data_IF_286474609816
#
_entry.id   IF_286474609816
#
_cell.length_a   1.000
_cell.length_b   1.000
_cell.length_c   1.000
_cell.angle_alpha   90.00
_cell.angle_beta   90.00
_cell.angle_gamma   90.00
#
_symmetry.space_group_name_H-M   'P 1'
#
loop_
_entity.id
_entity.type
_entity.pdbx_description
1 polymer ?
#
# COMPACT_ATOMS: atom_id res chain seq x y z
N UNK A 1 -28.40 15.93 16.32
CA UNK A 1 -27.50 15.00 16.49
C UNK A 1 -27.19 14.77 14.97
N UNK A 2 -25.77 15.15 14.73
CA UNK A 2 -25.20 14.80 13.24
C UNK A 2 -25.30 13.70 12.81
N UNK A 3 -25.88 13.62 11.75
CA UNK A 3 -25.98 11.73 10.89
C UNK A 3 -24.61 11.74 10.40
N UNK A 4 -23.84 10.88 10.89
CA UNK A 4 -23.05 10.31 9.91
C UNK A 4 -23.44 10.10 8.31
N UNK A 5 -22.96 10.12 7.33
CA UNK A 5 -23.48 10.46 5.76
C UNK A 5 -22.57 9.36 4.86
N UNK A 6 -21.48 8.96 5.44
CA UNK A 6 -20.50 7.77 4.51
C UNK A 6 -19.38 8.11 5.46
N UNK A 7 -18.63 7.36 5.23
CA UNK A 7 -17.35 6.31 5.65
C UNK A 7 -16.34 6.62 4.89
N UNK A 8 -15.18 7.34 5.25
CA UNK A 8 -13.49 7.14 4.22
C UNK A 8 -12.72 6.57 5.17
N UNK A 9 -12.25 5.18 4.52
CA UNK A 9 -10.78 4.54 4.76
C UNK A 9 -9.71 5.23 4.09
N UNK A 10 -8.70 4.80 4.86
CA UNK A 10 -7.52 4.74 4.18
C UNK A 10 -7.32 3.40 4.13
N UNK A 11 -6.15 2.60 3.12
CA UNK A 11 -5.98 1.63 3.10
C UNK A 11 -4.91 0.92 3.45
N UNK A 12 -3.71 1.79 3.34
CA UNK A 12 -2.50 0.90 3.49
C UNK A 12 -2.02 1.39 5.20
N UNK A 13 -1.95 0.43 5.87
CA UNK A 13 -1.14 0.15 6.97
C UNK A 13 -2.85 1.06 7.62
N UNK A 14 -4.00 0.81 7.31
CA UNK A 14 -5.34 1.07 8.34
C UNK A 14 -6.66 -0.30 8.09
N UNK A 15 -6.40 -0.38 7.02
CA UNK A 15 -7.56 -1.49 6.57
C UNK A 15 -6.34 -3.41 6.22
N UNK A 16 -5.39 -2.71 5.81
CA UNK A 16 -4.43 -4.08 5.56
C UNK A 16 -3.24 -3.88 6.08
N UNK A 17 -2.39 -4.99 6.45
CA UNK A 17 -1.13 -4.45 7.26
C UNK A 17 0.10 -4.77 5.94
N UNK A 18 0.34 -3.77 5.03
CA UNK A 18 0.81 -3.43 4.07
C UNK A 18 2.59 -2.85 3.90
N UNK A 19 2.93 -2.27 5.42
CA UNK A 19 3.75 -1.27 5.50
C UNK A 19 5.20 -2.45 5.66
N UNK A 20 4.85 -3.44 6.47
CA UNK A 20 5.79 -4.24 6.44
C UNK A 20 6.63 -5.15 5.75
N UNK A 21 5.54 -5.19 4.31
CA UNK A 21 5.38 -6.34 3.29
C UNK A 21 6.10 -5.40 2.16
N UNK A 22 5.89 -3.60 2.21
CA UNK A 22 6.45 -2.64 1.03
C UNK A 22 7.66 -2.42 1.75
N UNK A 23 8.04 -2.68 3.10
CA UNK A 23 9.70 -2.27 3.49
C UNK A 23 10.46 -3.36 3.04
N UNK A 24 9.83 -4.64 3.07
CA UNK A 24 11.01 -5.85 2.17
C UNK A 24 11.07 -5.53 0.79
N UNK A 25 10.08 -5.11 0.25
CA UNK A 25 10.16 -5.13 -1.15
C UNK A 25 10.89 -4.05 -1.47
N UNK A 26 11.35 -3.08 -1.03
CA UNK A 26 12.82 -2.47 -1.12
C UNK A 26 13.71 -2.74 -1.09
N UNK A 27 13.53 -3.63 0.47
CA UNK A 27 15.25 -4.57 0.33
C UNK A 27 15.33 -4.92 -0.80
N UNK A 28 14.70 -5.94 -1.15
CA UNK A 28 14.81 -7.19 -2.23
C UNK A 28 14.91 -5.98 -3.60
N UNK A 29 14.03 -4.86 -3.53
CA UNK A 29 14.54 -4.09 -5.47
C UNK A 29 15.69 -3.46 -4.59
N UNK A 30 15.96 -3.24 -4.11
CA UNK A 30 17.79 -2.41 -4.11
C UNK A 30 19.04 -3.74 -4.00
N UNK A 31 18.59 -4.73 -3.36
CA UNK A 31 19.71 -5.93 -3.59
C UNK A 31 19.58 -6.08 -4.94
N UNK A 32 18.88 -6.09 -5.55
CA UNK A 32 18.78 -6.63 -7.41
C UNK A 32 19.08 -5.47 -8.51
N UNK A 33 20.31 -4.68 -7.70
CA UNK A 33 21.23 -3.53 -8.11
C UNK A 33 22.40 -2.99 -7.58
N UNK A 34 22.16 -4.33 -6.35
CA UNK A 34 23.76 -4.46 -5.35
C UNK A 34 23.83 -3.61 -4.00
N UNK A 35 22.73 -3.03 -3.73
CA UNK A 35 22.73 -2.59 -2.50
C UNK A 35 22.43 -3.29 -1.66
N UNK A 36 23.06 -3.41 -0.51
CA UNK A 36 22.13 -3.99 0.59
C UNK A 36 21.63 -3.06 1.57
N UNK A 37 20.56 -2.78 2.46
CA UNK A 37 20.11 -2.45 2.96
C UNK A 37 19.14 -3.36 4.65
N UNK A 38 19.13 -2.52 5.41
CA UNK A 38 18.48 -3.22 6.81
C UNK A 38 17.07 -2.92 6.52
N UNK A 39 16.01 -3.95 6.50
CA UNK A 39 14.83 -4.20 6.86
C UNK A 39 13.99 -2.96 7.96
N UNK A 40 14.41 -2.85 9.17
CA UNK A 40 14.35 -2.12 9.98
C UNK A 40 14.44 -1.04 9.86
N UNK A 41 15.95 -0.15 9.09
CA UNK A 41 15.78 1.07 8.71
C UNK A 41 15.24 1.12 7.91
N UNK A 42 15.09 0.86 6.73
CA UNK A 42 14.04 0.96 5.82
C UNK A 42 12.60 1.38 6.11
N UNK A 43 12.32 0.52 6.89
CA UNK A 43 10.65 0.61 7.40
C UNK A 43 10.64 2.53 8.56
N UNK A 44 11.55 2.43 9.49
CA UNK A 44 11.95 3.21 10.20
C UNK A 44 11.63 4.52 9.63
N UNK A 45 12.61 4.35 8.25
CA UNK A 45 13.34 5.59 7.76
C UNK A 45 12.29 6.15 6.40
N UNK A 46 11.67 5.24 5.79
CA UNK A 46 10.74 5.37 4.37
C UNK A 46 9.26 4.96 4.49
N UNK A 47 8.40 5.14 5.80
CA UNK A 47 7.67 4.87 5.78
C UNK A 47 7.02 6.41 5.56
N UNK A 48 5.72 6.17 4.43
CA UNK A 48 4.89 6.87 3.77
C UNK A 48 5.22 7.98 2.58
N UNK A 49 7.38 7.60 2.65
CA UNK A 49 7.84 8.50 1.72
C UNK A 49 7.80 7.82 0.24
N UNK A 50 7.54 8.50 -0.73
CA UNK A 50 7.34 8.38 -2.00
C UNK A 50 8.46 7.72 -2.78
N UNK A 51 8.01 6.45 -3.41
CA UNK A 51 9.09 5.08 -4.25
C UNK A 51 10.16 6.28 -4.88
N UNK A 52 9.85 7.04 -5.53
CA UNK A 52 10.87 7.68 -6.36
C UNK A 52 11.42 8.40 -5.73
N UNK A 53 11.04 9.07 -4.60
CA UNK A 53 12.34 9.95 -3.27
C UNK A 53 13.09 8.77 -2.91
N UNK A 54 12.78 7.81 -2.34
CA UNK A 54 13.29 6.73 -1.85
C UNK A 54 14.68 5.89 -2.60
N UNK A 55 14.14 5.90 -3.94
CA UNK A 55 15.34 5.99 -5.15
C UNK A 55 16.32 6.96 -4.78
N UNK A 56 15.80 7.82 -4.96
CA UNK A 56 16.68 9.26 -5.00
C UNK A 56 17.75 9.31 -3.83
N UNK A 57 17.26 9.47 -2.48
CA UNK A 57 17.81 9.29 -1.25
C UNK A 57 18.95 8.42 -1.29
N UNK A 58 18.41 6.92 -1.33
CA UNK A 58 19.34 5.79 -1.76
C UNK A 58 20.58 5.51 -2.77
N UNK A 59 20.33 6.08 -3.91
CA UNK A 59 21.26 6.08 -4.77
C UNK A 59 22.66 7.32 -4.40
N UNK A 60 21.66 8.41 -4.16
CA UNK A 60 22.54 9.78 -3.62
C UNK A 60 23.74 8.99 -2.36
N UNK A 61 23.18 8.25 -1.23
CA UNK A 61 23.95 7.57 -0.31
C UNK A 61 24.80 6.44 -0.52
N UNK A 62 24.42 5.77 -1.83
CA UNK A 62 25.74 5.11 -2.53
C UNK A 62 26.23 5.17 -3.36
N UNK A 63 26.10 6.51 -4.11
CA UNK A 63 26.91 7.30 -4.84
C UNK A 63 26.65 6.17 -6.60
N UNK A 64 25.25 6.01 -6.53
CA UNK A 64 24.58 4.90 -7.86
C UNK A 64 23.71 5.84 -8.59
N UNK A 65 23.43 5.51 -9.94
CA UNK A 65 22.50 6.19 -10.20
C UNK A 65 21.79 4.83 -11.04
N UNK A 66 20.39 5.08 -10.17
CA UNK A 66 19.37 3.83 -11.11
C UNK A 66 18.44 4.39 -11.39
N UNK A 67 17.80 3.75 -13.04
CA UNK A 67 16.77 3.59 -13.71
C UNK A 67 15.61 3.76 -12.81
N UNK A 68 14.87 4.96 -12.71
CA UNK A 68 13.68 4.63 -11.86
C UNK A 68 12.35 3.76 -12.03
N UNK A 69 12.07 3.99 -13.60
CA UNK A 69 11.18 2.90 -14.12
C UNK A 69 11.58 1.73 -14.38
N UNK A 70 12.93 1.01 -14.12
CA UNK A 70 13.60 -0.54 -13.72
C UNK A 70 13.08 -0.79 -12.43
N UNK A 71 13.87 0.48 -11.82
CA UNK A 71 13.45 -0.10 -10.03
C UNK A 71 12.27 -0.11 -9.76
N UNK A 72 11.17 0.71 -9.95
CA UNK A 72 9.67 0.78 -10.19
C UNK A 72 9.55 -0.64 -10.08
N UNK A 73 9.60 -1.23 -11.66
CA UNK A 73 9.04 -2.42 -12.24
C UNK A 73 9.80 -3.23 -10.76
N UNK A 74 10.79 -3.63 -10.70
CA UNK A 74 11.20 -4.56 -9.61
C UNK A 74 10.09 -4.64 -8.04
N UNK A 75 10.07 -3.21 -8.14
CA UNK A 75 9.27 -3.32 -6.71
C UNK A 75 8.03 -3.65 -6.55
N UNK A 76 7.22 -3.29 -8.17
CA UNK A 76 5.89 -3.20 -8.58
C UNK A 76 5.21 -5.12 -8.34
N UNK A 77 6.68 -5.79 -8.72
CA UNK A 77 6.86 -7.31 -9.14
C UNK A 77 6.69 -7.67 -7.65
N UNK A 78 8.17 -7.34 -6.81
CA UNK A 78 7.79 -7.80 -6.06
C UNK A 78 6.33 -7.78 -4.14
N UNK A 79 6.12 -6.24 -4.73
CA UNK A 79 5.05 -6.11 -3.93
C UNK A 79 3.47 -6.93 -3.88
N UNK A 80 3.77 -7.34 -5.41
CA UNK A 80 2.74 -8.36 -6.08
C UNK A 80 2.57 -9.18 -5.15
N UNK A 81 4.14 -9.89 -5.33
CA UNK A 81 4.48 -11.25 -5.09
C UNK A 81 4.22 -11.50 -3.70
N UNK A 82 4.30 -10.61 -2.62
CA UNK A 82 4.42 -10.49 -1.37
C UNK A 82 2.69 -10.32 -0.73
N UNK A 83 1.93 -9.64 -1.72
CA UNK A 83 0.94 -9.23 -1.37
C UNK A 83 -0.28 -10.60 -1.70
N UNK A 84 0.52 -11.27 -3.00
CA UNK A 84 -0.57 -12.44 -3.00
C UNK A 84 -0.17 -14.08 -1.56
N UNK A 85 0.78 -13.62 -1.36
CA UNK A 85 1.24 -14.93 -0.11
C UNK A 85 1.28 -14.31 1.52
N UNK A 86 1.75 -13.24 1.69
CA UNK A 86 1.51 -12.58 2.90
C UNK A 86 0.62 -11.56 3.20
N UNK A 87 -0.04 -11.27 2.12
CA UNK A 87 -1.09 -9.64 2.92
C UNK A 87 -2.31 -10.15 3.63
N UNK A 88 -2.23 -9.62 4.73
CA UNK A 88 -3.34 -9.57 5.57
C UNK A 88 -3.87 -8.46 6.54
N UNK A 89 -5.20 -8.49 6.98
CA UNK A 89 -6.05 -7.56 7.27
C UNK A 89 -5.74 -6.99 8.70
N UNK A 90 -5.94 -5.64 8.96
CA UNK A 90 -5.33 -5.12 10.10
C UNK A 90 -6.32 -6.22 11.10
N UNK A 91 -5.96 -6.47 12.30
CA UNK A 91 -7.21 -6.95 13.44
C UNK A 91 -8.43 -6.35 13.51
N UNK A 92 -9.32 -6.55 13.42
CA UNK A 92 -11.02 -5.87 13.29
C UNK A 92 -11.53 -5.35 12.76
N UNK A 93 -10.38 -4.79 11.18
CA UNK A 93 -10.79 -4.18 10.29
C UNK A 93 -11.90 -4.73 9.42
N UNK A 94 -12.39 -6.13 9.41
CA UNK A 94 -13.28 -6.94 8.78
C UNK A 94 -14.69 -6.64 9.39
N UNK A 95 -14.17 -6.42 10.96
CA UNK A 95 -15.54 -6.72 11.99
C UNK A 95 -15.84 -5.06 11.63
N UNK A 96 -15.17 -3.96 11.53
CA UNK A 96 -15.44 -2.97 11.74
C UNK A 96 -16.36 -2.72 10.00
N UNK A 97 -15.69 -2.93 9.26
CA UNK A 97 -16.23 -2.80 8.28
C UNK A 97 -17.63 -3.44 8.19
N UNK A 98 -18.03 -4.69 8.38
CA UNK A 98 -19.44 -5.17 8.61
C UNK A 98 -20.51 -4.73 9.80
N UNK A 99 -19.90 -3.89 10.51
CA UNK A 99 -20.74 -3.46 11.28
C UNK A 99 -20.99 -1.66 11.45
N UNK A 100 -20.40 -1.43 9.75
CA UNK A 100 -20.76 -0.28 9.45
C UNK A 100 -21.89 -0.38 8.21
N UNK A 101 -23.03 0.62 8.42
CA UNK A 101 -24.20 0.63 7.66
C UNK A 101 -24.40 1.63 6.80
N UNK A 102 -23.45 2.65 7.13
CA UNK A 102 -22.98 4.17 6.15
C UNK A 102 -22.77 3.63 4.78
N UNK A 103 -23.18 4.18 3.62
CA UNK A 103 -21.79 4.11 2.59
C UNK A 103 -20.32 4.31 2.99
N UNK A 104 -19.92 3.41 2.38
CA UNK A 104 -18.18 3.62 2.67
C UNK A 104 -17.27 3.55 1.67
N UNK A 105 -16.37 4.35 1.60
CA UNK A 105 -15.40 4.52 0.63
C UNK A 105 -14.32 4.22 1.15
N UNK A 106 -12.75 3.75 0.46
CA UNK A 106 -11.77 3.58 0.50
C UNK A 106 -10.89 4.97 -0.71
N UNK A 107 -10.04 5.62 -0.12
CA UNK A 107 -9.08 6.75 -0.33
C UNK A 107 -7.89 6.10 -0.42
N UNK A 108 -7.02 5.94 -1.39
CA UNK A 108 -5.76 5.80 -1.26
C UNK A 108 -4.48 6.70 -1.77
N UNK A 109 -3.68 6.64 -1.84
CA UNK A 109 -2.32 7.45 -2.52
C UNK A 109 -1.69 6.00 -3.26
N UNK A 110 -1.95 5.33 -3.39
CA UNK A 110 -1.55 4.11 -4.31
C UNK A 110 -1.97 4.05 -5.25
N UNK A 111 -1.09 3.11 -6.33
CA UNK A 111 -1.96 2.99 -7.61
C UNK A 111 -3.03 2.27 -7.38
N UNK A 112 -3.84 2.43 -8.46
CA UNK A 112 -5.39 1.65 -8.46
C UNK A 112 -5.19 -0.11 -8.18
N UNK A 113 -4.24 -0.50 -8.81
CA UNK A 113 -4.37 -1.90 -9.08
C UNK A 113 -3.39 -2.48 -7.91
N UNK A 114 -2.70 -2.01 -7.09
CA UNK A 114 -2.38 -2.39 -5.79
C UNK A 114 -3.37 -2.22 -4.91
N UNK A 115 -4.34 -1.00 -4.31
CA UNK A 115 -5.58 -0.91 -3.67
C UNK A 115 -6.36 -2.19 -4.29
N UNK A 116 -6.94 -2.37 -5.28
CA UNK A 116 -7.59 -3.71 -5.65
C UNK A 116 -7.20 -4.54 -5.80
N UNK A 117 -5.75 -5.15 -5.20
CA UNK A 117 -5.63 -6.12 -4.89
C UNK A 117 -5.26 -6.37 -3.60
N UNK A 118 -5.10 -4.84 -2.35
CA UNK A 118 -5.16 -5.05 -1.08
C UNK A 118 -6.95 -5.29 -0.92
N UNK A 119 -7.76 -4.87 -1.28
CA UNK A 119 -9.33 -5.06 -1.16
C UNK A 119 -9.83 -6.18 -1.61
N UNK A 120 -9.15 -7.44 -2.28
CA UNK A 120 -9.33 -8.35 -3.00
C UNK A 120 -8.86 -8.90 -1.81
N UNK A 121 -7.96 -9.24 -1.27
CA UNK A 121 -7.14 -9.86 0.07
C UNK A 121 -8.16 -9.83 1.60
N UNK A 122 -8.46 -8.50 1.82
CA UNK A 122 -9.46 -8.12 2.86
C UNK A 122 -10.98 -8.70 2.65
N UNK A 123 -11.27 -8.87 1.25
CA UNK A 123 -12.47 -9.08 1.32
C UNK A 123 -12.71 -10.43 0.90
N UNK A 124 -11.59 -11.49 0.72
CA UNK A 124 -11.75 -12.54 0.42
C UNK A 124 -11.51 -13.00 1.87
N UNK A 125 -10.80 -12.51 3.11
CA UNK A 125 -10.57 -12.71 4.71
C UNK A 125 -11.74 -12.66 5.30
N UNK A 126 -12.81 -11.95 5.00
CA UNK A 126 -13.83 -11.42 5.42
C UNK A 126 -15.21 -12.34 5.35
N UNK A 127 -15.20 -12.93 5.49
CA UNK A 127 -16.42 -14.49 5.08
C UNK A 127 -17.81 -13.83 5.30
N UNK A 128 -18.06 -12.79 5.39
CA UNK A 128 -19.55 -11.96 5.58
C UNK A 128 -19.42 -10.80 4.81
N UNK A 129 -20.06 -10.84 3.76
CA UNK A 129 -21.00 -9.98 3.19
C UNK A 129 -20.70 -8.32 2.95
N UNK A 130 -18.64 -7.94 3.08
CA UNK A 130 -18.66 -6.64 2.05
C UNK A 130 -19.79 -6.56 1.27
N UNK A 131 -20.76 -5.79 1.29
CA UNK A 131 -21.72 -5.11 0.16
C UNK A 131 -20.71 -4.50 -0.83
N UNK A 132 -19.57 -4.98 -2.02
CA UNK A 132 -18.81 -4.07 -2.73
C UNK A 132 -19.55 -3.06 -3.39
N UNK A 133 -21.10 -3.26 -3.70
CA UNK A 133 -21.48 -2.14 -3.85
C UNK A 133 -21.65 -0.62 -3.82
N UNK A 134 -21.30 -0.71 -2.02
CA UNK A 134 -21.51 0.16 -1.32
C UNK A 134 -19.67 0.73 -0.58
N UNK A 135 -18.74 0.22 -1.68
CA UNK A 135 -17.56 0.67 -1.45
C UNK A 135 -16.79 1.16 -2.97
N UNK A 136 -16.96 2.39 -2.95
CA UNK A 136 -16.31 2.99 -3.85
C UNK A 136 -14.84 3.54 -3.79
N UNK A 137 -14.17 2.73 -4.66
CA UNK A 137 -12.37 2.84 -4.59
C UNK A 137 -11.72 4.16 -5.45
N UNK A 138 -11.11 4.65 -4.69
CA UNK A 138 -11.07 6.35 -5.15
C UNK A 138 -9.45 6.18 -5.13
N UNK A 139 -8.40 5.99 -6.08
CA UNK A 139 -7.29 6.34 -6.18
C UNK A 139 -6.80 7.82 -6.02
N UNK A 140 -6.30 8.78 -5.33
CA UNK A 140 -5.88 9.91 -6.06
C UNK A 140 -4.60 9.97 -6.59
N UNK A 141 -4.84 9.83 -7.90
CA UNK A 141 -3.67 10.30 -8.97
C UNK A 141 -2.84 10.97 -8.72
N UNK A 142 -1.65 11.34 -8.52
CA UNK A 142 -0.84 12.29 -8.65
C UNK A 142 -1.97 13.33 -10.24
N UNK A 143 -2.18 14.23 -9.20
CA UNK A 143 -2.63 15.67 -9.98
C UNK A 143 -0.84 15.98 -9.93
N UNK A 144 -0.33 15.95 -10.97
CA UNK A 144 0.72 16.81 -11.63
C UNK A 144 0.08 18.43 -11.50
N UNK A 145 0.41 19.26 -11.17
CA UNK A 145 0.17 21.00 -10.60
C UNK A 145 1.26 21.15 -11.89
N UNK A 146 0.64 22.07 -12.94
CA UNK A 146 1.31 22.39 -14.11
C UNK A 146 1.52 23.82 -13.15
#
# INVERSE_FOLDING_TARGET
MSRIEAVFFDCDGTLVDSEVICSRAYVTMFQEFGITLDPEEVFKRFKGVKLYEIIDIVSLEHGVTLAKTEAEHVYRAEVARLFDSELEAIEGAGALLSAITAPMCVVSNGPNNKMQHSMGKLICCTTSRINCSAATIFSAGSQTRR
#
